data_IF_527295905444
#
_entry.id   IF_527295905444
#
_cell.length_a   1.000
_cell.length_b   1.000
_cell.length_c   1.000
_cell.angle_alpha   90.00
_cell.angle_beta   90.00
_cell.angle_gamma   90.00
#
_symmetry.space_group_name_H-M   'P 1'
#
loop_
_entity.id
_entity.type
_entity.pdbx_description
1 polymer ?
#
# COMPACT_ATOMS: atom_id res chain seq x y z
N UNK A 1 23.49 24.43 10.31
CA UNK A 1 24.10 22.82 9.60
C UNK A 1 22.34 22.25 9.21
N UNK A 2 22.42 22.52 8.15
CA UNK A 2 20.81 22.01 7.75
C UNK A 2 21.92 20.17 6.68
N UNK A 3 21.35 19.41 7.39
CA UNK A 3 21.51 18.13 6.73
C UNK A 3 20.64 18.01 5.67
N UNK A 4 20.70 16.72 4.79
CA UNK A 4 19.78 16.87 3.60
C UNK A 4 18.61 16.25 3.28
N UNK A 5 17.34 16.92 3.18
CA UNK A 5 16.57 15.41 2.70
C UNK A 5 16.72 15.05 1.86
N UNK A 6 16.62 14.07 1.60
CA UNK A 6 16.67 12.69 0.41
C UNK A 6 15.28 12.39 0.69
N UNK A 7 15.26 12.09 -0.92
CA UNK A 7 13.93 11.97 -1.55
C UNK A 7 13.17 10.70 -1.29
N UNK A 8 11.72 10.54 -2.06
CA UNK A 8 11.36 9.10 -2.34
C UNK A 8 10.74 9.44 -4.00
N UNK A 9 10.80 8.11 -4.80
CA UNK A 9 10.33 8.39 -6.10
C UNK A 9 9.14 8.27 -6.39
N UNK A 10 8.60 8.71 -7.44
CA UNK A 10 7.40 8.27 -7.74
C UNK A 10 6.50 9.97 -8.03
N UNK A 11 6.82 11.09 -8.85
CA UNK A 11 6.24 12.08 -9.51
C UNK A 11 4.90 12.51 -8.63
N UNK A 12 4.59 12.63 -7.37
CA UNK A 12 3.37 12.97 -7.03
C UNK A 12 3.87 14.18 -5.94
N UNK A 13 3.53 15.26 -6.30
CA UNK A 13 3.47 16.26 -5.36
C UNK A 13 2.90 15.41 -4.20
N UNK A 14 4.11 16.61 -2.81
CA UNK A 14 3.85 16.07 -1.52
C UNK A 14 2.53 16.33 -1.89
N UNK A 15 0.96 15.83 -1.47
CA UNK A 15 0.31 16.36 -1.31
C UNK A 15 -0.28 16.58 0.35
N UNK A 16 -0.23 17.66 0.66
CA UNK A 16 0.01 18.09 1.87
C UNK A 16 -1.03 17.50 2.71
N UNK A 17 -2.61 16.98 2.23
CA UNK A 17 -3.50 16.46 2.74
C UNK A 17 -3.26 14.97 3.10
N UNK A 18 -1.94 14.27 1.91
CA UNK A 18 -2.02 13.04 2.01
C UNK A 18 -0.75 12.95 3.31
N UNK A 19 0.03 14.08 3.50
CA UNK A 19 1.09 13.89 4.88
C UNK A 19 0.24 13.86 5.59
N UNK A 20 -0.56 15.11 5.83
CA UNK A 20 -2.04 15.11 6.81
C UNK A 20 -2.60 13.62 7.40
N UNK A 21 -3.11 13.40 6.40
CA UNK A 21 -4.00 12.33 6.93
C UNK A 21 -3.14 10.67 7.18
N UNK A 22 -2.08 11.29 7.12
CA UNK A 22 -1.20 9.98 7.47
C UNK A 22 -0.28 10.31 8.92
N UNK A 23 -0.30 11.54 8.90
CA UNK A 23 0.15 12.06 10.45
C UNK A 23 -1.06 11.85 11.38
N UNK A 24 -2.27 11.86 11.01
CA UNK A 24 -3.38 11.73 11.51
C UNK A 24 -4.09 10.28 12.34
N UNK A 25 -3.80 9.17 10.71
CA UNK A 25 -4.02 8.11 11.03
C UNK A 25 -2.84 7.55 12.04
N UNK A 26 -1.59 7.72 11.77
CA UNK A 26 -0.58 7.29 12.53
C UNK A 26 -0.40 7.44 14.22
N UNK A 27 -1.16 8.88 14.25
CA UNK A 27 -1.16 9.58 15.49
C UNK A 27 -2.34 8.48 16.30
N UNK A 28 -3.27 7.88 15.67
CA UNK A 28 -4.19 6.68 15.97
C UNK A 28 -4.11 5.65 16.30
N UNK A 29 -2.63 5.36 15.68
CA UNK A 29 -2.41 3.65 16.07
C UNK A 29 -3.11 2.92 14.52
N UNK A 30 -4.35 4.12 13.96
CA UNK A 30 -4.79 2.77 12.53
C UNK A 30 -3.87 3.02 11.17
N UNK A 31 -2.32 3.09 11.19
CA UNK A 31 -1.64 2.85 10.16
C UNK A 31 -1.05 1.55 9.72
N UNK A 32 -1.07 0.49 9.43
CA UNK A 32 -0.24 -0.79 9.16
C UNK A 32 -0.48 -1.07 7.55
N UNK A 33 1.23 -1.58 7.13
CA UNK A 33 1.72 -2.11 5.98
C UNK A 33 1.57 -3.47 6.16
N UNK A 34 1.38 -4.31 5.28
CA UNK A 34 1.74 -5.54 4.88
C UNK A 34 3.10 -5.79 4.51
N UNK A 35 3.83 -7.34 4.33
CA UNK A 35 4.83 -7.54 4.25
C UNK A 35 5.42 -6.81 2.39
N UNK A 36 4.76 -6.61 1.95
CA UNK A 36 5.10 -6.82 0.25
C UNK A 36 5.03 -5.13 0.30
N UNK A 37 4.64 -4.10 1.07
CA UNK A 37 4.57 -2.81 1.24
C UNK A 37 5.79 -2.89 2.00
N UNK A 38 5.96 -3.31 2.73
CA UNK A 38 7.58 -3.51 3.69
C UNK A 38 8.66 -3.57 3.01
N UNK A 39 8.68 -4.81 2.09
CA UNK A 39 9.72 -4.98 0.81
C UNK A 39 9.86 -4.16 -0.24
N UNK A 40 8.85 -3.47 -0.73
CA UNK A 40 9.08 -2.63 -1.25
C UNK A 40 9.89 -1.14 -1.10
N UNK A 41 9.42 -0.81 0.45
CA UNK A 41 10.20 0.03 0.39
C UNK A 41 11.22 -0.02 0.98
N UNK A 42 11.89 -1.25 1.99
CA UNK A 42 13.27 -1.62 2.83
C UNK A 42 14.13 -1.55 1.67
N UNK A 43 14.28 -1.50 0.16
CA UNK A 43 15.10 -1.32 -0.61
C UNK A 43 15.65 0.02 -0.41
N UNK A 44 15.15 1.14 -0.40
CA UNK A 44 14.98 2.55 -0.72
C UNK A 44 15.02 2.68 1.05
N UNK A 45 14.99 2.43 2.09
CA UNK A 45 14.77 3.49 3.19
C UNK A 45 15.82 2.28 4.34
N UNK A 46 17.43 2.75 4.60
CA UNK A 46 18.03 1.88 5.52
C UNK A 46 17.49 1.67 6.64
N UNK A 47 16.70 2.78 6.61
CA UNK A 47 16.17 2.48 8.81
C UNK A 47 14.75 2.30 8.36
N UNK A 48 14.24 1.63 7.83
CA UNK A 48 12.71 2.03 7.79
C UNK A 48 11.96 1.89 8.92
N UNK A 49 12.25 0.24 9.66
CA UNK A 49 11.74 0.29 11.03
C UNK A 49 11.73 1.45 12.07
N UNK A 50 13.00 1.87 12.00
CA UNK A 50 12.56 3.18 12.86
C UNK A 50 11.33 4.55 12.42
N UNK A 51 11.63 4.40 11.15
CA UNK A 51 10.86 5.43 10.48
C UNK A 51 9.47 5.20 10.39
N UNK A 52 9.19 3.91 10.05
CA UNK A 52 7.79 3.07 10.76
C UNK A 52 7.23 3.54 12.08
N UNK A 53 7.63 2.90 12.76
CA UNK A 53 7.99 3.15 14.36
C UNK A 53 7.73 4.84 14.56
N UNK A 54 8.55 5.88 14.43
CA UNK A 54 8.40 7.13 14.62
C UNK A 54 6.69 7.72 14.01
N UNK A 55 6.58 7.33 12.85
CA UNK A 55 5.28 7.66 12.16
C UNK A 55 3.76 6.71 12.72
N UNK A 56 4.40 5.80 13.80
CA UNK A 56 3.48 5.50 14.44
C UNK A 56 2.60 4.25 13.31
N UNK A 57 3.22 3.07 12.22
CA UNK A 57 2.52 2.53 11.95
C UNK A 57 3.26 1.27 11.81
N UNK A 58 2.21 0.32 12.24
CA UNK A 58 2.65 -1.07 12.18
C UNK A 58 2.66 -1.91 11.32
N UNK A 59 3.91 -3.41 11.32
CA UNK A 59 3.95 -3.74 10.04
C UNK A 59 3.34 -5.41 10.73
N UNK A 60 2.22 -6.01 9.39
CA UNK A 60 1.98 -7.06 9.95
C UNK A 60 2.16 -7.80 8.61
N UNK A 61 3.51 -8.49 8.92
CA UNK A 61 4.18 -9.82 7.76
C UNK A 61 3.51 -10.94 7.81
N UNK A 62 1.81 -10.84 8.44
CA UNK A 62 1.68 -12.61 8.38
C UNK A 62 0.64 -12.34 6.95
N UNK A 63 0.38 -13.27 6.23
CA UNK A 63 -0.24 -13.52 4.93
C UNK A 63 -0.74 -14.86 4.93
N UNK A 64 -1.80 -15.32 5.18
CA UNK A 64 -2.11 -16.82 5.56
C UNK A 64 -2.19 -17.10 3.87
N UNK A 65 -2.21 -18.43 3.54
CA UNK A 65 -2.08 -19.05 2.26
C UNK A 65 -3.36 -18.76 1.30
N UNK A 66 -4.47 -18.38 2.23
CA UNK A 66 -6.00 -18.45 1.75
C UNK A 66 -5.71 -16.91 0.79
N UNK A 67 -4.76 -16.05 1.58
CA UNK A 67 -4.81 -14.35 1.35
C UNK A 67 -4.03 -14.80 0.52
N UNK A 68 -2.66 -15.16 -0.08
CA UNK A 68 -1.93 -15.51 -1.38
C UNK A 68 -2.69 -15.81 -2.31
N UNK A 69 -3.47 -17.00 -2.49
CA UNK A 69 -4.08 -17.16 -2.98
C UNK A 69 -5.15 -16.42 -4.05
N UNK A 70 -5.58 -15.82 -2.73
CA UNK A 70 -6.61 -14.72 -2.93
C UNK A 70 -5.87 -13.78 -4.04
N UNK A 71 -4.80 -13.43 -3.76
CA UNK A 71 -3.82 -12.16 -4.80
C UNK A 71 -3.59 -13.48 -6.32
N UNK A 72 -3.05 -14.19 -6.39
CA UNK A 72 -3.02 -14.51 -7.43
C UNK A 72 -4.06 -14.78 -7.95
N UNK A 73 -5.08 -15.37 -7.66
CA UNK A 73 -6.47 -15.74 -8.66
C UNK A 73 -6.98 -14.22 -9.22
N UNK A 74 -6.76 -12.94 -8.59
CA UNK A 74 -7.16 -11.62 -8.65
C UNK A 74 -6.05 -10.88 -10.28
N UNK A 75 -4.75 -11.40 -9.53
CA UNK A 75 -3.43 -11.30 -10.45
C UNK A 75 -3.79 -11.69 -12.01
N UNK A 76 -4.22 -13.09 -11.92
CA UNK A 76 -4.41 -13.79 -13.19
C UNK A 76 -5.76 -13.29 -13.97
N UNK A 77 -6.77 -12.95 -13.00
CA UNK A 77 -8.12 -12.43 -13.83
C UNK A 77 -8.38 -11.25 -14.24
N UNK A 78 -6.67 -10.52 -13.58
CA UNK A 78 -6.48 -9.05 -14.54
C UNK A 78 -5.60 -9.20 -15.33
N UNK A 79 -5.05 -10.16 -15.23
CA UNK A 79 -3.94 -10.50 -16.64
C UNK A 79 -5.13 -11.05 -18.02
N UNK A 80 -6.10 -12.19 -17.91
CA UNK A 80 -6.72 -12.30 -18.62
C UNK A 80 -8.03 -10.72 -19.21
N UNK A 81 -8.05 -10.04 -18.08
CA UNK A 81 -9.10 -8.80 -18.36
C UNK A 81 -8.44 -7.67 -19.30
N UNK A 82 -6.97 -7.65 -19.22
CA UNK A 82 -6.07 -6.17 -19.55
C UNK A 82 -5.72 -6.81 -21.17
N UNK A 83 -6.87 -5.81 -21.99
CA UNK A 83 -6.68 -5.83 -22.92
C UNK A 83 -5.27 -4.57 -23.28
N UNK A 84 -4.32 -4.89 -24.52
CA UNK A 84 -3.47 -3.90 -25.16
C UNK A 84 -3.18 -2.43 -24.56
N UNK A 85 -4.54 -2.22 -24.07
CA UNK A 85 -4.50 -0.39 -23.59
C UNK A 85 -4.89 -0.23 -21.81
N UNK A 86 -4.53 -1.53 -21.14
CA UNK A 86 -4.87 -1.28 -19.99
C UNK A 86 -3.71 -1.79 -19.36
N UNK A 87 -3.06 -0.37 -18.22
CA UNK A 87 -1.97 -0.14 -17.86
C UNK A 87 -1.46 -1.40 -16.96
N UNK A 88 -0.09 -1.92 -17.44
CA UNK A 88 0.48 -3.28 -16.81
C UNK A 88 0.42 -3.02 -15.10
N UNK A 89 0.04 -3.49 -14.31
CA UNK A 89 -0.52 -3.64 -12.81
C UNK A 89 0.65 -5.10 -12.30
N UNK A 90 1.39 -4.47 -11.13
CA UNK A 90 2.06 -5.62 -10.88
C UNK A 90 1.92 -6.38 -9.75
N UNK A 91 2.13 -7.34 -9.42
CA UNK A 91 1.73 -8.14 -8.47
C UNK A 91 2.00 -7.99 -7.09
N UNK A 92 2.23 -7.05 -6.49
CA UNK A 92 2.78 -6.58 -5.56
C UNK A 92 1.21 -5.48 -5.08
N UNK A 93 0.65 -4.57 -5.90
CA UNK A 93 -0.94 -4.13 -5.85
C UNK A 93 -1.86 -5.43 -5.18
N UNK A 94 -2.11 -6.83 -6.14
CA UNK A 94 -2.46 -7.57 -5.70
C UNK A 94 -2.37 -8.24 -4.38
N UNK A 95 -1.26 -8.39 -3.86
CA UNK A 95 -0.95 -8.79 -2.38
C UNK A 95 -0.96 -7.77 -1.68
N UNK A 96 -1.53 -6.45 -1.84
CA UNK A 96 -1.66 -5.49 -0.51
C UNK A 96 -3.21 -4.96 -0.47
N UNK A 97 -3.91 -5.75 -1.98
CA UNK A 97 -5.50 -5.84 -1.96
C UNK A 97 -5.77 -7.31 -1.22
N UNK A 98 -5.50 -7.99 -1.38
CA UNK A 98 -5.67 -9.72 -0.76
C UNK A 98 -5.55 -9.20 0.50
N UNK A 99 -4.43 -8.79 1.21
CA UNK A 99 -4.31 -8.48 2.69
C UNK A 99 -5.28 -7.56 3.36
N UNK A 100 -5.29 -6.50 2.70
CA UNK A 100 -6.99 -5.39 3.00
C UNK A 100 -8.00 -6.09 3.09
N UNK A 101 -8.51 -7.20 2.17
CA UNK A 101 -9.41 -8.15 2.20
C UNK A 101 -9.43 -9.07 3.23
N UNK A 102 -8.09 -9.69 3.57
CA UNK A 102 -8.39 -10.92 4.23
C UNK A 102 -8.02 -10.42 6.28
N UNK A 103 -7.78 -9.28 6.28
CA UNK A 103 -8.07 -8.62 7.47
C UNK A 103 -8.93 -7.66 8.07
N UNK A 104 -9.86 -7.63 6.67
CA UNK A 104 -10.81 -6.71 7.15
C UNK A 104 -10.44 -5.70 7.10
N UNK A 105 -9.34 -4.80 7.05
CA UNK A 105 -9.00 -3.67 6.67
C UNK A 105 -9.72 -2.40 5.92
N UNK A 106 -9.45 -1.01 5.85
CA UNK A 106 -9.84 -0.15 5.03
C UNK A 106 -8.60 0.06 4.45
N UNK A 107 -8.37 0.14 3.04
CA UNK A 107 -7.03 0.82 1.60
C UNK A 107 -6.87 1.80 1.19
N UNK A 108 -5.89 2.30 2.11
CA UNK A 108 -5.58 4.20 2.08
C UNK A 108 -4.41 4.03 0.47
N UNK A 109 -5.25 4.79 0.03
CA UNK A 109 -5.00 4.38 -1.86
C UNK A 109 -5.19 6.35 -2.57
N UNK A 110 -3.98 6.69 -3.44
CA UNK A 110 -4.07 7.51 -4.64
C UNK A 110 -4.78 6.80 -5.50
N UNK A 111 -4.71 6.00 -6.20
CA UNK A 111 -5.04 5.10 -6.83
C UNK A 111 -6.25 4.43 -6.91
N UNK A 112 -7.47 4.58 -6.61
CA UNK A 112 -8.08 3.71 -6.02
C UNK A 112 -8.77 2.63 -6.85
N UNK A 113 -9.16 3.16 -8.38
CA UNK A 113 -8.90 2.36 -9.46
C UNK A 113 -8.34 1.15 -9.73
N UNK A 114 -7.04 1.14 -8.90
CA UNK A 114 -6.57 0.10 -8.92
C UNK A 114 -6.87 -1.26 -8.19
N UNK A 115 -7.61 -1.35 -7.23
CA UNK A 115 -8.55 -2.17 -6.35
C UNK A 115 -9.67 -2.83 -6.36
N UNK A 116 -10.35 -2.35 -7.78
CA UNK A 116 -11.39 -2.52 -8.08
C UNK A 116 -11.34 -4.14 -7.90
N UNK A 117 -10.34 -5.30 -8.43
CA UNK A 117 -10.43 -6.68 -7.80
C UNK A 117 -10.66 -7.28 -6.36
N UNK A 118 -11.29 -6.52 -5.83
CA UNK A 118 -11.34 -6.67 -4.26
C UNK A 118 -12.52 -5.39 -3.94
N UNK A 119 -13.58 -5.68 -4.13
CA UNK A 119 -14.92 -4.75 -3.97
C UNK A 119 -15.41 -4.49 -2.66
N UNK A 120 -14.90 -5.64 -1.64
CA UNK A 120 -15.50 -5.99 -0.25
C UNK A 120 -14.13 -4.72 0.61
N UNK A 121 -13.36 -4.05 0.07
CA UNK A 121 -12.06 -3.68 0.55
C UNK A 121 -12.23 -1.87 0.47
N UNK A 122 -12.86 -1.38 1.83
CA UNK A 122 -13.14 -0.20 1.52
C UNK A 122 -11.75 0.75 1.42
N UNK A 123 -12.28 1.74 0.40
CA UNK A 123 -11.37 2.43 -0.04
C UNK A 123 -11.19 3.84 -0.17
N UNK A 124 -9.74 4.22 1.08
CA UNK A 124 -9.76 5.40 1.31
C UNK A 124 -9.04 6.25 0.18
N UNK A 125 -8.90 7.25 0.50
CA UNK A 125 -8.38 8.18 -0.20
C UNK A 125 -8.14 9.99 -0.08
N UNK A 126 -7.67 11.10 -0.56
CA UNK A 126 -7.38 11.92 -0.39
C UNK A 126 -7.53 12.89 -1.41
N UNK A 127 -8.38 13.74 -1.46
CA UNK A 127 -8.80 14.46 -2.74
C UNK A 127 -7.52 15.39 -3.22
#
# INVERSE_FOLDING_TARGET
MESPEVLFSGDVIRKPALVTALDQLGAQGRVLICGAVYAELCGFHPHLDTLLQQYGVSIDPNMPLETWKRAGVAYAAYGKRRRASLPRRILTDFLVGAHASGGHHSLFTLNTGDYGDFPEVPLLTVR
#
